data_IF_692711450280
#
_entry.id   IF_692711450280
#
_cell.length_a   1.000
_cell.length_b   1.000
_cell.length_c   1.000
_cell.angle_alpha   90.00
_cell.angle_beta   90.00
_cell.angle_gamma   90.00
#
_symmetry.space_group_name_H-M   'P 1'
#
loop_
_entity.id
_entity.type
_entity.pdbx_description
1 polymer ?
#
# COMPACT_ATOMS: atom_id res chain seq x y z
N UNK A 1 -7.63 -9.62 -20.80
CA UNK A 1 -8.35 -8.30 -20.54
C UNK A 1 -7.82 -7.33 -21.16
N UNK A 2 -8.33 -6.33 -21.93
CA UNK A 2 -8.17 -5.11 -22.24
C UNK A 2 -8.02 -4.03 -21.66
N UNK A 3 -7.22 -3.46 -21.45
CA UNK A 3 -6.58 -2.39 -20.27
C UNK A 3 -6.57 -1.24 -20.87
N UNK A 4 -7.83 -0.32 -20.34
CA UNK A 4 -8.22 1.03 -21.02
C UNK A 4 -7.28 1.88 -20.18
N UNK A 5 -6.90 2.84 -20.73
CA UNK A 5 -5.78 4.11 -20.32
C UNK A 5 -6.40 5.49 -20.18
N UNK A 6 -6.57 6.23 -19.52
CA UNK A 6 -7.21 7.83 -19.85
C UNK A 6 -6.44 8.22 -19.28
N UNK A 7 -6.25 9.87 -19.28
CA UNK A 7 -5.13 10.74 -19.25
C UNK A 7 -6.46 11.93 -18.90
N UNK A 8 -6.24 12.42 -18.00
CA UNK A 8 -7.32 13.43 -17.03
C UNK A 8 -7.23 14.97 -17.87
N UNK A 9 -6.80 15.28 -18.70
CA UNK A 9 -6.41 16.44 -19.93
C UNK A 9 -6.69 15.81 -21.09
N UNK A 10 -7.47 14.61 -21.25
CA UNK A 10 -7.71 13.82 -22.36
C UNK A 10 -8.94 13.00 -22.26
N UNK A 11 -9.70 13.42 -21.43
CA UNK A 11 -11.13 12.30 -21.28
C UNK A 11 -11.83 12.34 -22.53
N UNK A 12 -12.29 11.26 -22.90
CA UNK A 12 -13.38 11.50 -23.52
C UNK A 12 -14.91 12.37 -23.62
N UNK A 13 -15.48 13.18 -24.39
CA UNK A 13 -16.40 13.44 -24.11
C UNK A 13 -17.76 12.11 -24.06
N UNK A 14 -18.97 13.23 -22.88
CA UNK A 14 -19.99 12.22 -22.55
C UNK A 14 -20.67 12.18 -23.73
N UNK A 15 -21.12 10.51 -23.22
CA UNK A 15 -21.75 9.94 -24.60
C UNK A 15 -23.88 11.04 -24.44
N UNK A 16 -24.26 10.75 -25.12
CA UNK A 16 -25.83 11.39 -24.82
C UNK A 16 -26.47 10.30 -23.46
N UNK A 17 -26.23 9.13 -23.56
CA UNK A 17 -26.90 8.74 -22.15
C UNK A 17 -26.45 9.11 -21.07
N UNK A 18 -24.94 9.43 -21.19
CA UNK A 18 -23.99 9.50 -19.97
C UNK A 18 -24.82 11.36 -19.41
N UNK A 19 -24.67 12.27 -20.46
CA UNK A 19 -25.72 13.32 -20.26
C UNK A 19 -27.03 13.42 -19.57
N UNK A 20 -27.87 12.63 -20.13
CA UNK A 20 -29.37 12.29 -19.84
C UNK A 20 -29.13 11.58 -18.21
N UNK A 21 -28.80 10.61 -18.18
CA UNK A 21 -28.53 10.59 -16.27
C UNK A 21 -27.66 11.47 -15.95
N UNK A 22 -27.00 12.12 -15.83
CA UNK A 22 -26.48 13.34 -14.92
C UNK A 22 -27.72 14.83 -15.24
N UNK A 23 -28.14 14.82 -16.11
CA UNK A 23 -29.18 15.40 -16.18
C UNK A 23 -30.46 15.40 -15.25
N UNK A 24 -30.75 14.13 -15.31
CA UNK A 24 -31.82 13.05 -14.69
C UNK A 24 -31.54 13.39 -13.35
N UNK A 25 -30.52 13.03 -12.80
CA UNK A 25 -29.96 12.88 -11.21
C UNK A 25 -29.75 14.76 -10.50
N UNK A 26 -29.42 15.41 -11.61
CA UNK A 26 -28.64 16.36 -10.93
C UNK A 26 -30.64 16.88 -10.47
N UNK A 27 -31.61 16.66 -11.39
CA UNK A 27 -33.20 16.96 -10.94
C UNK A 27 -33.80 16.38 -9.76
N UNK A 28 -33.33 15.44 -9.33
CA UNK A 28 -33.57 14.45 -8.19
C UNK A 28 -33.49 15.10 -6.78
N UNK A 29 -34.25 14.80 -5.88
CA UNK A 29 -33.57 15.04 -4.73
C UNK A 29 -32.98 13.83 -4.16
N UNK A 30 -32.26 14.36 -3.30
CA UNK A 30 -31.50 13.21 -2.43
C UNK A 30 -32.04 12.08 -1.71
N UNK A 31 -32.71 12.30 -1.25
CA UNK A 31 -34.03 11.00 -0.76
C UNK A 31 -34.20 10.05 -1.87
N UNK A 32 -34.35 10.66 -2.83
CA UNK A 32 -34.85 9.96 -4.28
C UNK A 32 -33.36 8.61 -5.06
N UNK A 33 -32.64 9.65 -4.54
CA UNK A 33 -31.27 8.54 -5.41
C UNK A 33 -31.36 7.29 -4.72
N UNK A 34 -31.63 6.60 -5.41
CA UNK A 34 -31.23 4.91 -4.93
C UNK A 34 -29.42 4.87 -5.02
N UNK A 35 -29.43 4.81 -3.57
CA UNK A 35 -27.93 3.80 -3.19
C UNK A 35 -28.12 2.69 -2.64
N UNK A 36 -28.92 1.47 -3.32
CA UNK A 36 -29.21 0.02 -3.29
C UNK A 36 -27.48 -0.40 -3.43
N UNK A 37 -26.79 -0.15 -4.26
CA UNK A 37 -25.59 -0.77 -4.52
C UNK A 37 -24.48 -0.08 -3.67
N UNK A 38 -24.59 1.09 -3.20
CA UNK A 38 -23.57 1.59 -2.35
C UNK A 38 -24.37 2.49 -0.85
N UNK A 39 -24.83 1.43 -0.17
CA UNK A 39 -25.78 1.83 1.12
C UNK A 39 -24.89 2.94 1.95
N UNK A 40 -25.93 4.10 2.39
CA UNK A 40 -24.55 4.92 3.53
C UNK A 40 -24.41 4.08 4.54
N UNK A 41 -23.48 4.47 5.11
CA UNK A 41 -22.85 3.89 6.81
C UNK A 41 -23.09 4.89 7.42
N UNK A 42 -24.22 4.86 8.49
CA UNK A 42 -23.98 6.00 9.49
C UNK A 42 -23.69 5.49 10.65
N UNK A 43 -23.02 4.41 11.05
CA UNK A 43 -22.98 3.86 11.82
C UNK A 43 -20.72 3.79 11.77
N UNK A 44 -20.29 4.84 12.55
CA UNK A 44 -18.64 4.99 12.10
C UNK A 44 -17.99 4.41 13.56
N UNK A 45 -18.56 4.03 14.66
CA UNK A 45 -18.08 3.53 15.67
C UNK A 45 -16.57 2.72 15.82
N UNK A 46 -16.84 1.99 14.54
CA UNK A 46 -15.83 1.23 14.28
C UNK A 46 -14.54 1.68 13.44
N UNK A 47 -15.13 2.98 13.01
CA UNK A 47 -13.79 3.54 11.61
C UNK A 47 -12.29 3.93 12.51
N UNK A 48 -11.29 3.42 11.39
CA UNK A 48 -10.37 3.52 12.10
C UNK A 48 -9.32 4.49 11.44
N UNK A 49 -9.25 6.11 11.51
CA UNK A 49 -8.49 6.97 10.74
C UNK A 49 -7.10 6.69 11.16
N UNK A 50 -6.49 6.52 9.76
CA UNK A 50 -4.96 6.77 9.86
C UNK A 50 -4.33 5.62 10.63
N UNK A 51 -4.53 4.47 10.84
CA UNK A 51 -3.70 3.30 11.16
C UNK A 51 -2.39 2.97 10.63
N UNK A 52 -1.91 3.68 10.47
CA UNK A 52 0.06 3.58 10.32
C UNK A 52 0.29 3.22 11.77
N UNK A 53 0.87 1.64 11.70
CA UNK A 53 1.21 0.98 12.67
C UNK A 53 2.33 1.49 12.38
N UNK A 54 2.79 1.82 13.32
CA UNK A 54 4.36 2.35 14.48
C UNK A 54 5.18 1.13 13.45
N UNK A 55 5.98 0.95 12.85
CA UNK A 55 6.98 -0.16 12.73
C UNK A 55 7.88 0.47 13.98
N UNK A 56 7.77 -0.51 14.73
CA UNK A 56 8.93 -0.41 16.21
C UNK A 56 10.54 -1.11 15.65
N UNK A 57 11.02 -0.53 14.92
CA UNK A 57 12.28 -0.29 14.47
C UNK A 57 13.09 -0.19 15.85
N UNK A 58 13.21 -1.20 16.82
CA UNK A 58 14.17 -1.12 17.87
C UNK A 58 15.40 -1.08 17.54
N UNK A 59 15.92 0.13 16.87
CA UNK A 59 17.03 0.08 16.63
C UNK A 59 17.96 1.06 17.16
N UNK A 60 18.45 -0.62 18.05
CA UNK A 60 19.73 -0.48 19.18
C UNK A 60 20.69 -0.13 17.45
N UNK A 61 21.53 0.49 17.67
CA UNK A 61 22.39 0.95 16.74
C UNK A 61 23.70 -0.03 17.29
N UNK A 62 24.08 -1.20 16.66
CA UNK A 62 24.70 -1.86 16.35
C UNK A 62 25.72 -1.64 15.34
N UNK A 63 27.28 -1.23 15.91
CA UNK A 63 27.97 -0.61 15.45
C UNK A 63 28.75 -2.31 14.39
N UNK A 64 28.71 -2.05 13.43
CA UNK A 64 28.68 -3.35 12.21
C UNK A 64 29.82 -2.82 11.89
N UNK A 65 31.64 -3.45 11.46
CA UNK A 65 32.67 -2.94 10.65
C UNK A 65 31.92 -2.64 9.33
N UNK A 66 32.26 -1.19 8.37
CA UNK A 66 31.84 -1.15 7.34
C UNK A 66 32.27 -2.33 6.32
N UNK A 67 33.60 -3.21 6.59
CA UNK A 67 34.39 -4.17 5.95
C UNK A 67 33.48 -5.98 6.31
N UNK A 68 32.57 -6.00 7.45
CA UNK A 68 31.75 -7.11 7.62
C UNK A 68 30.47 -7.00 6.74
N UNK A 69 29.91 -5.22 7.20
CA UNK A 69 28.94 -4.74 6.15
C UNK A 69 28.67 -5.31 4.99
N UNK A 70 30.02 -5.09 3.96
CA UNK A 70 30.33 -4.91 2.69
C UNK A 70 30.13 -6.76 2.40
N UNK A 71 30.83 -7.33 2.75
CA UNK A 71 30.96 -8.99 2.70
C UNK A 71 29.72 -9.29 2.51
N UNK A 72 28.41 -9.06 3.64
CA UNK A 72 27.26 -9.16 3.36
C UNK A 72 26.14 -8.70 2.39
N UNK A 73 26.64 -7.34 1.96
CA UNK A 73 26.13 -7.22 0.93
C UNK A 73 26.29 -7.90 -0.72
N UNK A 74 27.70 -8.12 -0.79
CA UNK A 74 27.68 -8.57 -1.82
C UNK A 74 27.72 -10.22 -1.99
N UNK A 75 27.37 -11.08 -0.84
CA UNK A 75 27.16 -11.87 -0.47
C UNK A 75 25.41 -12.39 -0.78
N UNK A 76 24.56 -10.89 -0.53
CA UNK A 76 23.36 -11.03 -0.68
C UNK A 76 22.83 -10.38 -2.59
N UNK A 77 24.11 -10.02 -3.05
CA UNK A 77 23.90 -9.97 -4.50
C UNK A 77 24.43 -10.86 -4.89
N UNK A 78 24.59 -12.07 -4.98
CA UNK A 78 25.35 -12.73 -5.42
C UNK A 78 24.27 -14.26 -5.10
N UNK A 79 23.48 -14.45 -4.09
CA UNK A 79 22.97 -15.75 -3.32
C UNK A 79 21.46 -15.16 -3.51
N UNK A 80 20.97 -14.18 -3.88
CA UNK A 80 19.74 -13.35 -3.69
C UNK A 80 19.22 -13.60 -2.33
N UNK A 81 19.02 -12.24 -1.97
CA UNK A 81 18.63 -12.12 -0.31
C UNK A 81 18.73 -10.85 0.32
N UNK A 82 18.66 -10.72 1.50
CA UNK A 82 18.91 -9.57 2.19
C UNK A 82 19.92 -9.90 3.02
N UNK A 83 21.04 -8.89 2.99
CA UNK A 83 22.11 -8.66 3.96
C UNK A 83 21.55 -8.87 5.50
N UNK A 84 20.72 -7.78 5.78
CA UNK A 84 19.96 -7.46 7.20
C UNK A 84 20.08 -9.02 7.62
N UNK A 85 19.16 -10.19 7.14
CA UNK A 85 18.67 -11.29 7.40
C UNK A 85 19.51 -12.11 7.32
N UNK A 86 20.81 -11.89 6.65
CA UNK A 86 22.04 -12.63 6.71
C UNK A 86 22.64 -12.92 7.90
N UNK A 87 23.01 -11.30 8.43
CA UNK A 87 23.50 -10.93 9.78
C UNK A 87 22.91 -11.58 10.56
N UNK A 88 21.82 -11.18 11.17
CA UNK A 88 21.10 -11.70 11.72
C UNK A 88 20.84 -13.47 12.52
N UNK A 89 20.40 -14.29 10.84
CA UNK A 89 21.11 -15.51 11.03
C UNK A 89 22.65 -15.92 11.65
N UNK A 90 23.47 -15.35 11.18
CA UNK A 90 24.81 -15.60 11.45
C UNK A 90 25.13 -15.42 12.77
N UNK A 91 24.64 -14.23 13.80
CA UNK A 91 23.89 -13.92 14.55
C UNK A 91 23.96 -15.01 16.03
N UNK A 92 22.39 -15.23 15.45
CA UNK A 92 21.96 -16.41 16.24
C UNK A 92 22.54 -18.02 15.83
N UNK A 93 23.03 -18.24 14.98
CA UNK A 93 23.87 -19.12 14.83
C UNK A 93 25.13 -19.36 15.81
N UNK A 94 25.57 -18.18 15.90
CA UNK A 94 26.96 -18.15 16.50
C UNK A 94 26.09 -18.28 17.89
N UNK A 95 25.39 -17.57 18.28
CA UNK A 95 24.86 -17.38 19.80
C UNK A 95 24.16 -19.06 20.39
N UNK A 96 23.73 -19.92 19.13
CA UNK A 96 23.29 -21.15 19.42
C UNK A 96 24.26 -22.63 20.01
N UNK A 97 25.42 -22.39 18.11
CA UNK A 97 26.49 -23.01 18.97
C UNK A 97 27.72 -22.59 19.91
N UNK A 98 27.37 -21.38 20.79
CA UNK A 98 28.57 -20.95 22.15
C UNK A 98 27.52 -20.78 22.90
#
# INVERSE_FOLDING_TARGET
MNKVSYHIDKLPPLTAKQQADLEYLATLSDDDIDLSDIPEITDWSGAIRGSIKPQTLTTEASVISPSILAKFKDRAKQTGGNYQDMINDALEEYLTDH
#
